data_IF_014496861487
#
_entry.id   IF_014496861487
#
_cell.length_a   1.000
_cell.length_b   1.000
_cell.length_c   1.000
_cell.angle_alpha   90.00
_cell.angle_beta   90.00
_cell.angle_gamma   90.00
#
_symmetry.space_group_name_H-M   'P 1'
#
loop_
_entity.id
_entity.type
_entity.pdbx_description
1 polymer ?
#
# COMPACT_ATOMS: atom_id res chain seq x y z
N UNK A 1 23.66 -11.15 -77.85
CA UNK A 1 23.63 -10.81 -76.43
C UNK A 1 24.12 -10.10 -76.01
N UNK A 2 23.48 -8.83 -75.44
CA UNK A 2 24.21 -7.64 -74.46
C UNK A 2 22.95 -6.87 -73.59
N UNK A 3 22.05 -7.20 -73.84
CA UNK A 3 21.01 -6.01 -72.96
C UNK A 3 20.16 -6.75 -71.46
N UNK A 4 21.03 -8.36 -71.29
CA UNK A 4 19.96 -8.58 -70.10
C UNK A 4 21.00 -8.49 -68.53
N UNK A 5 21.56 -7.78 -68.18
CA UNK A 5 22.49 -7.97 -67.32
C UNK A 5 22.70 -6.64 -66.38
N UNK A 6 21.64 -5.56 -66.82
CA UNK A 6 21.40 -4.01 -66.28
C UNK A 6 20.35 -4.31 -65.44
N UNK A 7 19.34 -5.07 -65.70
CA UNK A 7 18.04 -4.93 -64.85
C UNK A 7 17.91 -5.46 -63.16
N UNK A 8 19.04 -6.43 -62.74
CA UNK A 8 19.20 -7.34 -61.66
C UNK A 8 19.81 -6.01 -60.89
N UNK A 9 20.18 -4.88 -60.99
CA UNK A 9 20.75 -4.39 -59.45
C UNK A 9 19.84 -3.33 -59.32
N UNK A 10 19.01 -2.74 -59.63
CA UNK A 10 18.02 -1.42 -59.24
C UNK A 10 17.22 -2.43 -58.24
N UNK A 11 17.12 -3.32 -57.77
CA UNK A 11 16.14 -4.33 -57.24
C UNK A 11 16.55 -4.38 -55.94
N UNK A 12 18.21 -4.52 -55.21
CA UNK A 12 18.44 -4.30 -54.44
C UNK A 12 18.86 -3.35 -53.22
N UNK A 13 18.37 -1.97 -53.99
CA UNK A 13 18.45 -0.61 -53.14
C UNK A 13 16.93 0.07 -52.29
N UNK A 14 16.12 -0.60 -52.08
CA UNK A 14 14.93 -0.81 -51.75
C UNK A 14 14.70 -1.80 -50.55
N UNK A 15 15.05 -2.51 -50.27
CA UNK A 15 14.77 -3.20 -48.40
C UNK A 15 15.30 -1.60 -47.28
N UNK A 16 14.83 -0.75 -47.35
CA UNK A 16 14.55 0.36 -46.35
C UNK A 16 14.01 -0.62 -45.25
N UNK A 17 14.32 -1.32 -45.07
CA UNK A 17 13.36 -1.66 -43.43
C UNK A 17 13.22 -0.21 -42.75
N UNK A 18 11.80 -0.16 -42.52
CA UNK A 18 11.43 0.64 -41.52
C UNK A 18 11.51 -0.01 -40.39
N UNK A 19 12.00 0.98 -39.34
CA UNK A 19 12.29 0.60 -38.18
C UNK A 19 10.92 0.23 -37.83
N UNK A 20 10.92 -1.39 -37.25
CA UNK A 20 9.62 -1.70 -36.51
C UNK A 20 8.77 -0.35 -35.58
N UNK A 21 7.87 -0.01 -35.75
CA UNK A 21 7.50 1.05 -34.85
C UNK A 21 7.56 1.33 -33.21
N UNK A 22 7.45 -0.31 -32.47
CA UNK A 22 8.22 -0.97 -31.59
C UNK A 22 9.01 -0.47 -31.05
N UNK A 23 10.45 0.06 -31.99
CA UNK A 23 11.54 0.07 -31.25
C UNK A 23 11.80 1.74 -31.16
N UNK A 24 10.84 2.94 -31.22
CA UNK A 24 11.31 4.11 -30.68
C UNK A 24 10.12 4.76 -29.85
N UNK A 25 10.44 4.55 -28.70
CA UNK A 25 9.71 5.09 -27.66
C UNK A 25 9.65 7.15 -28.18
N UNK A 26 8.42 7.11 -29.12
CA UNK A 26 8.00 8.15 -29.14
C UNK A 26 7.35 9.30 -28.33
N UNK A 27 7.41 8.79 -27.27
CA UNK A 27 6.91 9.45 -25.65
C UNK A 27 8.16 10.40 -25.56
N UNK A 28 7.97 11.94 -25.19
CA UNK A 28 8.59 12.61 -24.92
C UNK A 28 9.21 12.20 -23.45
N UNK A 29 10.94 12.51 -23.13
CA UNK A 29 11.04 11.68 -21.49
C UNK A 29 11.57 13.22 -20.94
N UNK A 30 10.84 14.41 -21.29
CA UNK A 30 11.08 15.32 -20.67
C UNK A 30 9.96 16.21 -20.82
N UNK A 31 9.52 16.39 -19.83
CA UNK A 31 8.09 17.48 -19.43
C UNK A 31 7.89 18.77 -19.09
N UNK A 32 7.25 19.61 -19.43
CA UNK A 32 7.26 20.55 -18.04
C UNK A 32 5.57 20.87 -18.17
N UNK A 33 5.45 20.86 -16.84
CA UNK A 33 3.65 21.50 -16.72
C UNK A 33 4.06 23.36 -15.81
N UNK A 34 3.29 23.73 -16.33
CA UNK A 34 3.60 24.87 -16.18
C UNK A 34 2.32 25.20 -15.59
N UNK A 35 2.31 27.04 -14.68
CA UNK A 35 1.11 27.61 -14.36
C UNK A 35 0.08 26.66 -13.33
N UNK A 36 0.70 25.87 -12.83
CA UNK A 36 0.16 25.03 -11.42
C UNK A 36 -0.25 25.67 -10.09
N UNK A 37 -0.86 25.19 -9.41
CA UNK A 37 -1.19 25.26 -8.01
C UNK A 37 -0.28 24.04 -7.26
N UNK A 38 0.64 24.02 -6.89
CA UNK A 38 1.60 22.89 -6.07
C UNK A 38 1.67 22.73 -5.14
N UNK A 39 1.08 21.69 -4.40
CA UNK A 39 1.24 21.00 -3.46
C UNK A 39 2.32 20.32 -2.90
N UNK A 40 3.41 21.15 -2.26
CA UNK A 40 4.78 20.34 -2.54
C UNK A 40 4.53 19.35 -1.35
N UNK A 41 4.19 19.46 -0.50
CA UNK A 41 4.23 18.21 0.77
C UNK A 41 2.97 18.75 1.20
N UNK A 42 2.17 18.51 2.17
CA UNK A 42 1.21 19.06 3.75
C UNK A 42 1.31 20.32 3.69
N UNK A 43 0.81 21.12 4.00
CA UNK A 43 0.62 22.65 4.38
C UNK A 43 1.66 23.55 3.33
N UNK A 44 2.63 23.06 2.45
CA UNK A 44 2.91 23.94 1.73
C UNK A 44 2.69 23.91 -0.06
N UNK A 45 2.46 24.99 -0.44
CA UNK A 45 2.62 24.98 -1.48
C UNK A 45 2.63 26.14 -2.35
N UNK A 46 2.97 26.40 -3.82
CA UNK A 46 3.85 27.37 -4.34
C UNK A 46 2.65 27.50 -5.80
N UNK A 47 1.86 29.10 -5.72
CA UNK A 47 1.07 29.37 -6.50
C UNK A 47 1.68 29.62 -7.81
N UNK A 48 1.37 29.65 -9.06
CA UNK A 48 1.28 29.61 -10.57
C UNK A 48 3.05 28.76 -10.86
N UNK A 49 3.05 27.76 -9.96
CA UNK A 49 4.98 27.02 -10.29
C UNK A 49 4.69 26.14 -11.13
N UNK A 50 5.92 25.54 -11.67
CA UNK A 50 6.10 24.89 -12.57
C UNK A 50 6.78 23.94 -12.06
N UNK A 51 6.76 22.32 -13.08
CA UNK A 51 7.43 21.07 -12.50
C UNK A 51 8.21 20.51 -13.87
N UNK A 52 9.43 20.44 -13.49
CA UNK A 52 10.50 19.76 -14.62
C UNK A 52 10.34 18.58 -14.23
N UNK A 53 10.38 17.62 -15.44
CA UNK A 53 10.26 15.92 -15.12
C UNK A 53 11.26 15.90 -16.32
N UNK A 54 11.90 14.63 -15.80
CA UNK A 54 12.59 14.22 -16.40
C UNK A 54 13.26 12.51 -16.21
N UNK A 55 12.91 11.56 -17.36
CA UNK A 55 12.98 10.46 -17.10
C UNK A 55 12.47 10.00 -15.49
N UNK A 56 10.94 10.28 -15.59
CA UNK A 56 9.81 9.72 -14.70
C UNK A 56 10.35 10.25 -13.38
N UNK A 57 11.17 11.04 -12.88
CA UNK A 57 12.00 11.70 -11.79
C UNK A 57 11.62 13.37 -12.12
N UNK A 58 11.23 14.09 -10.96
CA UNK A 58 10.97 15.72 -10.54
C UNK A 58 12.53 16.22 -10.75
N UNK A 59 13.05 16.43 -11.91
CA UNK A 59 14.17 17.55 -12.19
C UNK A 59 14.26 19.19 -11.03
N UNK A 60 13.09 19.20 -11.48
CA UNK A 60 12.89 20.94 -10.70
C UNK A 60 11.62 21.15 -10.33
N UNK A 61 11.29 21.84 -9.24
CA UNK A 61 9.81 22.25 -9.02
C UNK A 61 10.32 24.04 -8.14
N UNK A 62 9.33 24.85 -9.13
CA UNK A 62 9.40 26.24 -8.13
C UNK A 62 8.53 27.06 -9.03
N UNK A 63 8.20 28.44 -8.39
CA UNK A 63 7.50 29.18 -9.36
C UNK A 63 7.99 29.76 -11.03
N UNK A 64 10.05 29.99 -10.72
CA UNK A 64 10.78 30.42 -11.72
C UNK A 64 11.77 29.35 -12.37
N UNK A 65 11.15 27.75 -12.98
CA UNK A 65 12.03 27.30 -13.15
C UNK A 65 12.17 27.68 -15.17
N UNK A 66 13.41 27.38 -15.49
CA UNK A 66 13.46 27.23 -16.99
C UNK A 66 12.86 26.07 -17.88
N UNK A 67 12.20 26.27 -18.31
CA UNK A 67 11.70 24.53 -18.89
C UNK A 67 12.98 24.60 -19.64
N UNK A 68 13.38 23.34 -20.01
CA UNK A 68 14.25 22.45 -21.03
C UNK A 68 13.77 22.71 -21.98
N UNK A 69 15.00 22.84 -23.24
CA UNK A 69 14.66 23.19 -24.23
C UNK A 69 13.82 21.77 -25.41
N UNK A 70 14.23 20.93 -24.35
CA UNK A 70 13.78 19.20 -25.24
C UNK A 70 12.39 18.90 -24.31
N UNK A 71 11.92 19.26 -23.46
CA UNK A 71 10.87 19.15 -22.81
C UNK A 71 9.47 19.54 -23.80
N UNK A 72 8.81 18.79 -23.31
CA UNK A 72 7.52 19.31 -23.89
C UNK A 72 6.25 19.89 -23.01
N UNK A 73 6.06 20.46 -23.06
CA UNK A 73 5.14 21.73 -22.16
C UNK A 73 3.81 21.69 -22.13
N UNK A 74 3.12 21.28 -20.85
CA UNK A 74 1.74 21.29 -20.71
C UNK A 74 1.51 22.31 -19.70
N UNK A 75 0.67 23.78 -20.44
CA UNK A 75 0.02 24.55 -19.51
C UNK A 75 -1.22 23.68 -18.57
N UNK A 76 -0.85 24.22 -17.02
CA UNK A 76 -2.24 23.42 -16.45
C UNK A 76 -3.21 24.48 -15.83
N UNK A 77 -3.29 25.17 -16.51
CA UNK A 77 -4.18 26.65 -16.44
C UNK A 77 -4.32 26.74 -14.93
N UNK A 78 -3.76 26.50 -13.84
CA UNK A 78 -3.93 27.05 -12.60
C UNK A 78 -4.53 25.90 -12.20
N UNK A 79 -4.55 24.72 -12.42
CA UNK A 79 -5.24 23.05 -11.94
C UNK A 79 -4.06 23.08 -10.58
N UNK A 80 -4.31 22.53 -9.70
CA UNK A 80 -3.76 21.70 -8.21
C UNK A 80 -3.21 20.58 -8.40
N UNK A 81 -1.95 20.37 -8.40
CA UNK A 81 -0.77 19.04 -8.44
C UNK A 81 -0.51 18.62 -7.00
N UNK A 82 -0.75 17.49 -6.57
CA UNK A 82 -0.47 16.74 -5.44
C UNK A 82 0.94 15.96 -5.70
N UNK A 83 1.47 14.97 -5.07
CA UNK A 83 2.27 13.24 -4.72
C UNK A 83 1.07 13.04 -4.88
N UNK A 84 1.58 11.70 -5.70
CA UNK A 84 0.53 10.63 -6.20
C UNK A 84 0.36 9.84 -4.59
N UNK A 85 -0.77 9.90 -4.23
CA UNK A 85 -1.40 9.26 -3.46
C UNK A 85 -0.94 7.49 -2.82
N UNK A 86 -0.58 7.37 -2.13
CA UNK A 86 -0.02 5.60 -1.84
C UNK A 86 -1.91 5.28 -0.89
N UNK A 87 -1.86 3.95 -1.75
CA UNK A 87 -2.94 3.25 -0.94
C UNK A 87 -2.34 2.32 0.02
N UNK A 88 -2.76 2.78 0.80
CA UNK A 88 -1.91 1.63 2.41
C UNK A 88 -2.02 0.14 2.40
N UNK A 89 -3.25 -0.21 1.30
CA UNK A 89 -3.73 -1.95 1.73
C UNK A 89 -4.22 -1.95 0.26
N UNK A 90 -3.90 -3.39 -0.17
CA UNK A 90 -4.16 -3.74 -1.50
C UNK A 90 -4.07 -5.30 -1.44
N UNK A 91 -4.68 -6.22 -1.43
CA UNK A 91 -4.64 -7.48 -1.62
C UNK A 91 -4.70 -8.61 -2.81
N UNK A 92 -3.66 -9.43 -2.92
CA UNK A 92 -3.16 -10.14 -4.62
C UNK A 92 -3.12 -11.30 -3.67
N UNK A 93 -3.52 -12.51 -4.72
CA UNK A 93 -3.63 -13.68 -4.50
C UNK A 93 -2.69 -14.39 -4.01
N UNK A 94 -3.05 -15.72 -3.74
CA UNK A 94 -1.28 -16.71 -3.23
C UNK A 94 -1.06 -17.31 -4.85
N UNK A 95 0.68 -17.23 -5.13
CA UNK A 95 1.13 -18.39 -6.18
C UNK A 95 1.22 -19.40 -5.43
N UNK A 96 0.06 -20.17 -6.34
CA UNK A 96 -0.64 -21.69 -6.00
C UNK A 96 0.79 -22.69 -6.51
N UNK A 97 1.82 -22.30 -7.21
CA UNK A 97 3.26 -22.95 -7.55
C UNK A 97 4.43 -22.87 -6.40
N UNK A 98 3.59 -21.76 -5.44
CA UNK A 98 4.77 -21.76 -4.21
C UNK A 98 4.24 -22.68 -3.11
N UNK A 99 2.82 -23.68 -3.27
CA UNK A 99 2.41 -24.58 -2.47
C UNK A 99 3.11 -25.60 -1.98
N UNK A 100 3.92 -26.34 -3.28
CA UNK A 100 4.52 -27.39 -3.13
C UNK A 100 5.77 -27.99 -2.84
N UNK A 101 6.18 -26.69 -1.95
CA UNK A 101 8.03 -26.92 -1.77
C UNK A 101 7.69 -27.60 -0.39
N UNK A 102 7.96 -28.72 -0.12
CA UNK A 102 8.46 -29.52 1.37
C UNK A 102 9.36 -29.04 2.46
N UNK A 103 10.10 -28.02 2.24
CA UNK A 103 10.86 -27.25 3.02
C UNK A 103 9.69 -26.07 3.41
N UNK A 104 8.75 -26.57 4.10
CA UNK A 104 7.84 -25.49 4.37
C UNK A 104 7.45 -25.36 5.70
N UNK A 105 6.70 -24.82 6.75
CA UNK A 105 5.81 -24.99 7.86
C UNK A 105 4.67 -26.22 7.58
N UNK A 106 4.57 -27.04 8.46
CA UNK A 106 3.71 -27.87 8.09
C UNK A 106 2.73 -27.67 7.85
N UNK A 107 1.85 -26.97 8.80
CA UNK A 107 0.46 -25.60 8.56
C UNK A 107 0.65 -24.68 7.24
N UNK A 108 0.19 -24.96 6.04
CA UNK A 108 -0.21 -24.14 4.55
C UNK A 108 -0.74 -22.49 5.30
N UNK A 109 -1.27 -22.45 6.65
CA UNK A 109 -1.34 -21.35 6.83
C UNK A 109 -0.29 -20.39 7.37
N UNK A 110 0.79 -20.78 7.60
CA UNK A 110 2.14 -20.33 8.27
C UNK A 110 2.81 -20.30 6.48
N UNK A 111 2.97 -19.04 6.20
CA UNK A 111 3.71 -18.90 5.03
C UNK A 111 4.33 -17.00 5.43
N UNK A 112 5.30 -17.18 6.22
CA UNK A 112 6.23 -16.11 5.85
C UNK A 112 7.66 -15.87 5.10
N UNK A 113 8.04 -17.03 3.93
CA UNK A 113 8.82 -16.77 2.92
C UNK A 113 7.57 -15.96 1.92
N UNK A 114 6.38 -15.98 1.65
CA UNK A 114 5.65 -15.80 0.68
C UNK A 114 5.48 -14.20 0.51
N UNK A 115 6.00 -13.99 -0.89
CA UNK A 115 5.90 -12.47 -0.94
C UNK A 115 5.25 -12.24 -2.18
N UNK A 116 4.26 -11.24 -1.88
CA UNK A 116 3.09 -10.21 -2.33
C UNK A 116 3.11 -10.13 -4.03
N UNK A 117 4.63 -9.40 -4.18
CA UNK A 117 4.77 -9.62 -5.75
C UNK A 117 4.79 -10.11 -6.36
N UNK A 118 5.73 -10.97 -6.19
CA UNK A 118 5.66 -13.03 -6.85
C UNK A 118 4.61 -12.98 -7.82
N UNK A 119 3.28 -13.07 -7.17
CA UNK A 119 1.98 -12.90 -7.65
C UNK A 119 0.96 -12.02 -7.55
N UNK A 120 1.28 -10.84 -9.25
CA UNK A 120 0.43 -9.59 -9.02
C UNK A 120 -0.76 -10.04 -10.01
N UNK A 121 -1.77 -10.88 -9.56
CA UNK A 121 -3.18 -10.83 -9.61
C UNK A 121 -4.30 -9.99 -9.29
N UNK A 122 -3.62 -8.73 -9.87
CA UNK A 122 -4.77 -7.86 -9.33
C UNK A 122 -5.55 -7.62 -10.95
N UNK A 123 -6.74 -7.11 -10.40
CA UNK A 123 -7.38 -7.28 -11.69
C UNK A 123 -7.69 -5.38 -11.95
N UNK A 124 -7.19 -5.62 -13.69
CA UNK A 124 -6.96 -3.90 -14.23
C UNK A 124 -7.88 -3.33 -13.46
N UNK A 125 -9.32 -3.30 -13.14
CA UNK A 125 -10.42 -2.79 -13.11
C UNK A 125 -10.14 -2.19 -11.21
N UNK A 126 -9.73 -2.74 -10.65
CA UNK A 126 -9.46 -2.39 -9.50
C UNK A 126 -8.06 -0.94 -8.82
N UNK A 127 -7.21 -1.42 -9.91
CA UNK A 127 -5.49 -0.65 -10.60
C UNK A 127 -6.47 0.78 -11.09
N UNK A 128 -7.73 0.60 -12.34
CA UNK A 128 -8.22 1.87 -12.45
C UNK A 128 -8.92 2.97 -11.64
N UNK A 129 -9.95 1.87 -10.97
CA UNK A 129 -10.53 2.66 -10.02
C UNK A 129 -9.98 3.19 -8.55
N UNK A 130 -8.31 2.57 -8.21
CA UNK A 130 -7.08 3.76 -7.36
C UNK A 130 -6.79 4.56 -7.95
N UNK A 131 -6.65 4.64 -9.36
CA UNK A 131 -6.28 6.03 -10.39
C UNK A 131 -6.96 6.57 -10.34
N UNK A 132 -8.63 6.40 -10.51
CA UNK A 132 -9.27 7.44 -10.84
C UNK A 132 -9.49 8.36 -9.34
N UNK A 133 -9.09 7.83 -8.42
CA UNK A 133 -8.80 8.14 -6.66
C UNK A 133 -7.89 9.21 -6.71
N UNK A 134 -7.06 9.37 -7.73
CA UNK A 134 -5.45 9.66 -7.46
C UNK A 134 -4.29 8.62 -6.87
N UNK A 135 -4.50 7.68 -6.92
CA UNK A 135 -3.40 6.43 -6.14
C UNK A 135 -2.77 6.39 -7.00
N UNK A 136 -1.13 6.08 -7.16
CA UNK A 136 -0.17 5.55 -8.22
C UNK A 136 1.02 4.87 -7.46
N UNK A 137 0.64 4.73 -6.48
CA UNK A 137 1.44 3.44 -5.51
C UNK A 137 0.53 2.50 -4.93
N UNK A 138 0.74 1.35 -4.47
CA UNK A 138 0.25 0.42 -3.51
C UNK A 138 1.01 -0.10 -2.77
N UNK A 139 0.89 -0.13 -0.91
CA UNK A 139 1.40 -1.44 -0.35
C UNK A 139 0.20 -2.71 -0.53
N UNK A 140 1.27 -3.43 -1.38
CA UNK A 140 0.25 -5.03 -2.01
C UNK A 140 0.73 -6.30 -0.35
N UNK A 141 -0.23 -6.62 -0.04
CA UNK A 141 -0.33 -7.29 0.90
C UNK A 141 -1.06 -9.21 0.33
N UNK A 142 -0.15 -10.30 0.61
CA UNK A 142 -0.87 -11.58 0.82
C UNK A 142 -2.25 -11.43 1.22
N UNK A 143 -3.47 -12.02 0.55
CA UNK A 143 -4.71 -12.89 0.71
C UNK A 143 -4.93 -13.80 1.87
N UNK A 144 -3.83 -14.24 2.03
CA UNK A 144 -4.56 -15.89 2.41
C UNK A 144 -3.37 -16.39 3.82
N UNK A 145 -3.86 -16.85 4.86
CA UNK A 145 -2.76 -17.40 5.85
C UNK A 145 -2.96 -16.56 7.25
N UNK A 146 -2.61 -17.31 7.95
CA UNK A 146 -2.27 -16.69 9.67
C UNK A 146 -0.64 -15.92 9.69
N UNK A 147 0.17 -17.01 9.08
CA UNK A 147 1.08 -15.97 8.65
C UNK A 147 1.24 -15.71 7.15
N UNK A 148 0.58 -14.42 6.33
CA UNK A 148 0.15 -14.93 5.20
C UNK A 148 1.42 -14.04 4.14
N UNK A 149 2.97 -13.84 4.91
CA UNK A 149 3.85 -13.44 4.57
C UNK A 149 4.37 -12.31 4.05
N UNK A 150 5.41 -11.92 3.15
CA UNK A 150 5.71 -10.22 3.09
C UNK A 150 4.94 -9.37 2.43
N UNK A 151 4.49 -8.23 2.81
CA UNK A 151 4.07 -7.05 1.74
C UNK A 151 5.45 -6.51 1.15
N UNK A 152 4.63 -5.92 -0.18
CA UNK A 152 5.88 -5.34 -1.21
C UNK A 152 4.86 -4.12 -1.25
N UNK A 153 6.05 -2.85 -2.37
CA UNK A 153 4.90 -1.91 -2.94
C UNK A 153 5.37 -2.20 -4.43
N UNK A 154 4.24 -1.52 -4.94
CA UNK A 154 3.78 -1.69 -6.14
C UNK A 154 3.66 -0.37 -7.10
N UNK A 155 3.75 -0.01 -8.19
CA UNK A 155 3.22 1.55 -9.01
C UNK A 155 1.96 0.81 -9.76
N UNK A 156 0.81 2.01 -9.64
CA UNK A 156 -0.28 1.56 -9.95
C UNK A 156 -0.53 1.79 -11.59
N UNK A 157 0.51 1.93 -12.47
CA UNK A 157 0.67 2.06 -13.98
C UNK A 157 -0.11 0.40 -14.48
N UNK A 158 -0.57 0.59 -15.93
CA UNK A 158 -1.14 -0.41 -16.62
C UNK A 158 -0.91 -1.46 -16.60
N UNK A 159 0.53 -2.19 -16.23
CA UNK A 159 1.03 -3.47 -15.99
C UNK A 159 1.97 -2.73 -14.61
N UNK A 160 1.32 -3.07 -13.38
CA UNK A 160 1.75 -2.87 -12.34
C UNK A 160 3.59 -3.80 -12.10
N UNK A 161 4.19 -3.11 -11.42
CA UNK A 161 5.66 -3.29 -11.36
C UNK A 161 5.84 -3.13 -9.77
N UNK A 162 6.52 -3.81 -9.55
CA UNK A 162 7.27 -3.76 -7.89
C UNK A 162 8.11 -2.86 -7.76
N UNK A 163 7.98 -1.92 -6.67
CA UNK A 163 9.22 -1.24 -6.50
C UNK A 163 9.84 -1.72 -5.33
N UNK A 164 9.19 -2.26 -4.81
CA UNK A 164 9.83 -3.20 -3.46
C UNK A 164 8.94 -4.23 -2.64
N UNK A 165 10.10 -5.01 -2.82
CA UNK A 165 10.10 -6.43 -3.02
C UNK A 165 9.09 -7.30 -1.39
N UNK A 166 10.06 -6.22 -0.57
CA UNK A 166 9.46 -6.96 0.93
C UNK A 166 9.52 -5.45 2.07
N UNK A 167 8.60 -5.58 2.77
CA UNK A 167 8.24 -4.28 3.82
C UNK A 167 7.51 -4.47 5.18
N UNK A 168 6.59 -5.30 5.11
CA UNK A 168 6.18 -5.74 6.19
C UNK A 168 5.84 -7.34 6.61
N UNK A 169 5.95 -8.20 7.43
CA UNK A 169 5.32 -9.74 7.60
C UNK A 169 3.46 -9.17 7.79
N UNK A 170 3.14 -10.20 7.69
CA UNK A 170 1.12 -9.97 7.92
C UNK A 170 0.78 -11.57 8.29
N UNK A 171 0.30 -10.57 9.72
CA UNK A 171 -0.62 -11.82 10.56
C UNK A 171 -1.86 -11.29 10.46
N UNK A 172 -2.78 -12.39 10.22
CA UNK A 172 -4.36 -12.62 10.45
C UNK A 172 -4.69 -13.44 11.76
N UNK A 173 -5.55 -12.85 12.42
CA UNK A 173 -6.44 -13.96 13.48
C UNK A 173 -7.33 -14.41 13.02
N UNK A 174 -7.75 -14.77 11.50
CA UNK A 174 -9.09 -15.30 10.65
C UNK A 174 -8.59 -17.01 11.13
N UNK A 175 -9.49 -17.40 11.38
CA UNK A 175 -9.17 -19.07 12.03
C UNK A 175 -10.74 -19.80 10.96
N UNK A 176 -11.82 -19.01 10.60
CA UNK A 176 -12.40 -19.57 10.02
C UNK A 176 -13.03 -19.25 8.72
N UNK A 177 -12.81 -20.27 7.51
CA UNK A 177 -13.15 -20.34 6.74
C UNK A 177 -14.63 -21.04 6.20
N UNK A 178 -15.21 -20.22 5.21
CA UNK A 178 -16.58 -21.05 5.17
C UNK A 178 -17.11 -22.10 4.31
N UNK A 179 -17.12 -22.84 5.41
CA UNK A 179 -17.03 -24.29 4.93
C UNK A 179 -16.32 -25.26 4.89
N UNK A 180 -15.20 -24.64 5.65
CA UNK A 180 -14.56 -25.57 6.33
C UNK A 180 -14.12 -25.94 7.70
N UNK A 181 -13.46 -27.14 8.16
CA UNK A 181 -13.07 -26.96 9.13
C UNK A 181 -11.54 -28.02 9.28
N UNK A 182 -10.87 -26.01 9.31
CA UNK A 182 -9.60 -26.44 9.25
C UNK A 182 -8.83 -25.89 10.44
N UNK A 183 -8.07 -26.52 11.17
CA UNK A 183 -6.73 -25.81 12.19
C UNK A 183 -6.29 -24.85 12.23
N UNK A 184 -6.14 -23.74 12.61
CA UNK A 184 -7.00 -23.53 14.07
C UNK A 184 -8.51 -23.83 14.12
N UNK A 185 -9.26 -23.72 14.57
CA UNK A 185 -10.78 -23.74 15.12
C UNK A 185 -11.45 -22.88 15.73
N UNK A 186 -11.07 -22.22 16.69
CA UNK A 186 -10.63 -21.07 17.13
C UNK A 186 -10.20 -19.77 17.61
N UNK A 187 -10.37 -18.97 18.21
CA UNK A 187 -8.96 -17.38 18.00
C UNK A 187 -8.38 -18.13 19.22
N UNK A 188 -8.37 -18.85 20.39
CA UNK A 188 -7.88 -19.42 21.48
C UNK A 188 -6.45 -20.36 20.41
N UNK A 189 -7.04 -20.95 19.43
CA UNK A 189 -6.25 -21.72 18.85
C UNK A 189 -5.70 -21.09 17.73
N UNK A 190 -6.10 -19.76 17.22
CA UNK A 190 -4.70 -18.84 16.02
C UNK A 190 -3.94 -18.59 17.16
N UNK A 191 -4.22 -17.80 18.49
CA UNK A 191 -3.33 -17.24 19.22
C UNK A 191 -1.81 -18.05 19.53
N UNK A 192 -2.69 -19.19 20.41
CA UNK A 192 -1.55 -20.60 20.60
C UNK A 192 -0.53 -20.42 19.45
N UNK A 193 -1.15 -21.05 18.14
CA UNK A 193 -0.38 -21.43 16.97
C UNK A 193 0.20 -19.89 16.53
N UNK A 194 0.23 -19.19 16.52
CA UNK A 194 1.27 -17.76 16.09
C UNK A 194 2.35 -17.60 17.34
N UNK A 195 2.14 -17.87 18.78
CA UNK A 195 3.24 -17.51 19.91
C UNK A 195 3.86 -19.24 19.33
N UNK A 196 3.13 -20.42 18.91
CA UNK A 196 4.04 -21.70 19.00
C UNK A 196 5.26 -20.85 17.33
N UNK A 197 4.78 -20.76 16.78
CA UNK A 197 5.23 -20.30 15.33
C UNK A 197 6.44 -19.44 15.74
N UNK A 198 6.18 -18.53 16.61
CA UNK A 198 7.24 -17.49 16.68
C UNK A 198 8.53 -18.21 17.66
N UNK A 199 7.86 -19.25 19.12
CA UNK A 199 8.88 -19.85 19.38
C UNK A 199 9.65 -20.96 18.58
N UNK A 200 9.04 -21.67 17.66
CA UNK A 200 9.69 -22.40 16.62
C UNK A 200 10.61 -21.70 16.09
N UNK A 201 10.59 -20.82 15.60
CA UNK A 201 11.21 -19.78 14.79
C UNK A 201 12.58 -19.62 15.72
N UNK A 202 12.32 -19.22 16.97
CA UNK A 202 13.75 -18.81 17.64
C UNK A 202 14.55 -20.34 17.80
N UNK A 203 13.21 -20.80 17.76
CA UNK A 203 14.18 -22.73 18.13
C UNK A 203 15.27 -22.85 17.06
N UNK A 204 14.53 -22.84 15.69
CA UNK A 204 15.12 -23.65 14.26
C UNK A 204 16.75 -22.33 14.39
N UNK A 205 16.29 -20.84 14.57
CA UNK A 205 17.97 -20.39 14.29
C UNK A 205 18.83 -20.98 15.46
N UNK A 206 18.36 -20.63 16.61
CA UNK A 206 19.36 -21.43 17.45
C UNK A 206 20.15 -22.41 17.06
N UNK A 207 19.04 -23.56 16.52
CA UNK A 207 19.41 -24.84 16.39
C UNK A 207 20.79 -24.91 15.05
N UNK A 208 20.09 -23.72 14.12
CA UNK A 208 20.81 -23.65 12.60
C UNK A 208 22.20 -22.99 13.38
N UNK A 209 22.62 -21.90 14.25
CA UNK A 209 23.83 -21.48 14.93
C UNK A 209 24.58 -22.52 15.51
N UNK A 210 24.11 -23.16 16.66
CA UNK A 210 24.46 -24.57 17.15
C UNK A 210 25.30 -25.64 16.15
N UNK A 211 24.55 -26.16 15.09
CA UNK A 211 24.95 -26.79 14.22
C UNK A 211 26.27 -26.38 13.17
N UNK A 212 25.86 -24.95 13.13
CA UNK A 212 26.91 -24.62 12.16
C UNK A 212 28.48 -23.64 12.99
N UNK A 213 28.39 -24.09 14.47
CA UNK A 213 29.60 -24.27 15.30
C UNK A 213 29.56 -25.55 15.62
N UNK A 214 28.80 -26.80 15.60
CA UNK A 214 29.84 -27.79 15.65
C UNK A 214 28.47 -28.83 14.99
N UNK A 215 29.05 -29.38 14.13
CA UNK A 215 28.83 -29.97 12.84
C UNK A 215 28.88 -31.29 12.87
N UNK A 216 29.93 -31.82 13.44
CA UNK A 216 30.50 -32.92 13.84
C UNK A 216 29.62 -33.65 14.55
N UNK A 217 29.11 -32.86 16.01
CA UNK A 217 28.41 -33.37 16.95
C UNK A 217 26.64 -33.47 16.81
N UNK A 218 26.60 -32.41 15.98
CA UNK A 218 24.96 -32.67 15.82
C UNK A 218 24.26 -33.05 14.36
N UNK A 219 23.48 -33.77 14.73
CA UNK A 219 22.78 -33.85 13.38
C UNK A 219 22.14 -32.47 12.35
N UNK A 220 22.07 -32.85 11.12
CA UNK A 220 21.74 -31.89 9.83
C UNK A 220 20.49 -31.28 10.05
N UNK A 221 19.92 -30.16 10.52
CA UNK A 221 18.30 -29.75 10.47
C UNK A 221 17.88 -30.00 9.20
N UNK A 222 16.78 -30.32 9.10
CA UNK A 222 15.29 -30.07 8.11
C UNK A 222 15.18 -28.93 7.45
N UNK A 223 15.63 -28.35 6.60
CA UNK A 223 15.45 -26.90 6.16
C UNK A 223 14.16 -26.84 6.12
N UNK A 224 13.80 -25.53 6.73
CA UNK A 224 12.49 -24.74 6.89
C UNK A 224 12.47 -23.21 6.53
N UNK A 225 11.78 -23.20 5.63
CA UNK A 225 12.50 -21.76 5.09
C UNK A 225 11.14 -20.81 5.67
N UNK A 226 10.49 -21.24 5.89
CA UNK A 226 9.11 -20.62 6.71
C UNK A 226 9.88 -19.95 8.46
N UNK A 227 10.24 -20.95 8.98
CA UNK A 227 10.95 -20.57 9.82
C UNK A 227 12.28 -19.50 9.97
N UNK A 228 12.75 -19.74 8.95
CA UNK A 228 14.03 -18.81 8.68
C UNK A 228 13.82 -17.36 8.06
N UNK A 229 12.58 -17.37 7.65
CA UNK A 229 12.03 -16.21 6.54
C UNK A 229 11.03 -15.57 7.80
N UNK A 230 10.77 -15.79 8.85
CA UNK A 230 10.06 -15.50 10.13
C UNK A 230 11.17 -14.63 11.18
N UNK A 231 12.17 -15.88 11.56
CA UNK A 231 13.44 -15.06 11.98
C UNK A 231 14.05 -13.89 11.55
N UNK A 232 14.40 -14.58 10.08
CA UNK A 232 15.27 -12.88 9.48
C UNK A 232 14.41 -11.88 9.33
N UNK A 233 13.10 -11.64 9.68
CA UNK A 233 11.94 -10.56 9.63
C UNK A 233 12.13 -9.90 10.71
N UNK A 234 12.54 -10.98 12.02
CA UNK A 234 12.47 -10.52 13.27
C UNK A 234 13.89 -9.67 13.67
N UNK A 235 15.35 -10.04 13.44
CA UNK A 235 16.58 -10.13 12.94
C UNK A 235 17.02 -8.50 12.37
N UNK A 236 16.11 -8.27 11.79
CA UNK A 236 15.96 -7.09 10.96
C UNK A 236 14.95 -5.62 11.63
N UNK A 237 14.07 -5.93 12.66
CA UNK A 237 12.96 -5.84 13.27
C UNK A 237 11.97 -5.09 12.20
N UNK A 238 11.62 -5.69 10.67
CA UNK A 238 10.78 -5.74 9.74
C UNK A 238 8.99 -5.09 10.74
N UNK A 239 8.41 -4.41 10.17
CA UNK A 239 7.59 -4.34 10.60
C UNK A 239 6.41 -5.81 10.69
N UNK A 240 5.45 -5.77 11.45
CA UNK A 240 4.45 -6.56 11.42
C UNK A 240 3.09 -6.13 11.33
N UNK A 241 2.30 -6.25 10.65
CA UNK A 241 0.94 -5.87 10.45
C UNK A 241 0.37 -7.00 11.32
N UNK A 242 -0.55 -6.45 11.82
CA UNK A 242 -2.13 -7.34 12.26
C UNK A 242 -3.38 -6.50 11.93
N UNK A 243 -3.78 -7.60 11.21
CA UNK A 243 -5.04 -7.46 10.21
C UNK A 243 -6.20 -7.52 11.82
N UNK A 244 -6.82 -6.62 12.23
CA UNK A 244 -7.83 -6.49 13.12
C UNK A 244 -9.26 -6.50 12.86
N UNK A 245 -10.34 -6.80 13.34
CA UNK A 245 -11.40 -6.41 13.04
C UNK A 245 -12.68 -5.62 14.44
N UNK A 246 -11.38 -5.52 14.91
CA UNK A 246 -12.35 -4.36 16.43
C UNK A 246 -11.10 -4.25 17.65
N UNK A 247 -11.35 -3.51 18.57
CA UNK A 247 -10.26 -2.64 19.37
C UNK A 247 -9.49 -4.03 20.08
N UNK A 248 -10.04 -5.10 20.59
CA UNK A 248 -10.15 -6.54 20.81
C UNK A 248 -8.89 -6.93 20.55
N UNK A 249 -9.02 -6.91 19.36
CA UNK A 249 -7.84 -7.70 18.44
C UNK A 249 -6.97 -6.67 17.86
N UNK A 250 -7.08 -5.57 18.17
CA UNK A 250 -5.47 -4.51 17.79
C UNK A 250 -4.68 -4.64 20.00
N UNK A 251 -5.94 -4.97 20.81
CA UNK A 251 -5.56 -5.42 21.83
C UNK A 251 -4.42 -6.30 21.94
N UNK A 252 -4.75 -7.64 21.69
CA UNK A 252 -3.99 -8.93 21.21
C UNK A 252 -2.64 -8.77 20.18
N UNK A 253 -3.28 -7.81 19.08
CA UNK A 253 -1.84 -7.75 18.12
C UNK A 253 -0.84 -6.83 18.78
N UNK A 254 -1.07 -6.01 20.00
CA UNK A 254 0.15 -5.37 20.80
C UNK A 254 0.38 -6.17 21.80
N UNK A 255 -0.50 -6.68 22.62
CA UNK A 255 0.26 -8.19 23.50
C UNK A 255 1.39 -9.07 22.82
N UNK A 256 0.78 -9.73 21.62
CA UNK A 256 1.80 -10.34 21.13
C UNK A 256 3.06 -10.04 20.64
N UNK A 257 3.02 -8.25 20.35
CA UNK A 257 4.14 -7.72 19.97
C UNK A 257 4.85 -7.21 20.69
N UNK A 258 4.33 -6.95 22.06
CA UNK A 258 4.97 -6.99 23.41
C UNK A 258 6.07 -8.22 23.75
N UNK A 259 5.46 -9.42 23.21
CA UNK A 259 5.93 -10.43 24.04
C UNK A 259 6.98 -11.12 23.30
N UNK A 260 7.28 -10.48 21.82
CA UNK A 260 8.11 -11.00 20.79
C UNK A 260 8.96 -10.00 20.83
N UNK A 261 8.63 -8.69 21.09
CA UNK A 261 9.45 -7.22 20.37
C UNK A 261 9.66 -7.33 19.53
N UNK A 262 8.26 -6.87 18.49
CA UNK A 262 8.15 -6.72 17.09
C UNK A 262 7.80 -5.41 17.02
N UNK A 263 8.10 -4.94 15.84
CA UNK A 263 7.67 -3.51 15.36
C UNK A 263 5.68 -3.75 15.07
N UNK A 264 4.90 -3.23 15.62
CA UNK A 264 3.64 -3.34 15.24
C UNK A 264 2.87 -2.48 14.21
N UNK A 265 2.64 -2.84 13.41
CA UNK A 265 1.33 -2.12 12.37
C UNK A 265 0.14 -2.67 12.56
N UNK A 266 -1.18 -1.87 12.86
CA UNK A 266 -2.10 -2.29 12.58
C UNK A 266 -3.34 -1.98 11.48
N UNK A 267 -3.52 -3.08 11.20
CA UNK A 267 -4.64 -3.08 10.11
C UNK A 267 -6.12 -2.83 10.48
N UNK A 268 -6.81 -1.60 10.47
CA UNK A 268 -7.52 -1.31 11.57
C UNK A 268 -8.40 -1.19 11.38
N UNK A 269 -9.74 -1.34 12.16
CA UNK A 269 -11.42 -1.91 11.86
C UNK A 269 -12.69 -0.03 12.21
N UNK A 270 -11.62 0.47 12.53
CA UNK A 270 -12.45 2.23 13.06
C UNK A 270 -12.98 1.98 14.06
N UNK A 271 -12.61 0.91 15.14
CA UNK A 271 -13.11 1.17 16.51
C UNK A 271 -12.07 1.71 17.17
N UNK A 272 -10.59 2.00 17.02
CA UNK A 272 -9.55 2.41 18.03
C UNK A 272 -9.79 3.57 18.48
N UNK A 273 -10.58 3.99 18.64
CA UNK A 273 -11.16 5.39 19.42
C UNK A 273 -11.55 4.87 21.06
N UNK A 274 -12.00 3.74 20.84
CA UNK A 274 -12.75 2.95 21.94
C UNK A 274 -11.49 2.65 22.94
N UNK A 275 -10.17 2.51 22.52
CA UNK A 275 -9.38 2.40 23.71
C UNK A 275 -7.79 2.93 23.00
N UNK A 276 -7.82 4.16 22.90
CA UNK A 276 -6.49 5.27 22.82
C UNK A 276 -5.51 5.27 23.85
N UNK A 277 -6.09 4.78 24.93
CA UNK A 277 -5.03 4.81 26.31
C UNK A 277 -4.29 3.42 26.22
N UNK A 278 -4.49 2.23 25.39
CA UNK A 278 -3.80 0.98 25.17
C UNK A 278 -3.07 1.11 24.35
N UNK A 279 -3.12 1.90 23.09
CA UNK A 279 -1.81 1.76 22.02
C UNK A 279 -1.00 2.77 22.58
N UNK A 280 -1.12 4.07 23.80
CA UNK A 280 -0.54 5.09 23.85
C UNK A 280 1.04 4.62 24.33
N UNK A 281 1.66 3.44 25.14
CA UNK A 281 3.11 2.99 24.98
C UNK A 281 3.70 2.28 24.13
N UNK A 282 2.74 1.70 22.93
CA UNK A 282 3.70 0.79 21.99
C UNK A 282 3.45 1.78 20.61
N UNK A 283 2.82 2.65 20.87
CA UNK A 283 2.67 3.59 19.26
C UNK A 283 2.98 2.94 17.66
N UNK A 284 1.92 2.04 17.49
CA UNK A 284 1.86 0.79 16.55
C UNK A 284 1.34 2.04 15.45
N UNK A 285 2.00 1.64 14.36
CA UNK A 285 1.63 2.42 12.62
C UNK A 285 0.07 2.22 12.69
N UNK A 286 -0.79 2.75 12.07
CA UNK A 286 -2.04 2.35 11.76
C UNK A 286 -2.25 2.50 10.26
N UNK A 287 -2.97 1.61 9.67
CA UNK A 287 -3.97 1.75 8.40
C UNK A 287 -4.98 1.66 8.75
N UNK A 288 -6.00 2.89 8.53
CA UNK A 288 -6.91 3.15 8.84
C UNK A 288 -8.19 2.91 7.28
N UNK A 289 -9.13 1.73 7.59
CA UNK A 289 -10.03 2.15 6.67
C UNK A 289 -11.29 2.85 6.85
N UNK A 290 -11.60 4.28 5.88
CA UNK A 290 -12.46 4.91 5.50
C UNK A 290 -14.26 4.51 4.95
N UNK A 291 -14.65 3.07 5.50
CA UNK A 291 -15.45 2.69 5.02
C UNK A 291 -16.69 2.56 6.65
N UNK A 292 -17.29 3.76 6.46
CA UNK A 292 -17.98 3.99 7.31
C UNK A 292 -19.33 3.00 7.37
N UNK A 293 -20.03 3.18 8.74
CA UNK A 293 -21.47 2.44 8.58
C UNK A 293 -22.28 3.06 8.06
N UNK A 294 -23.10 2.56 7.22
CA UNK A 294 -24.37 3.24 6.88
C UNK A 294 -25.10 4.07 7.66
N UNK A 295 -26.11 4.45 7.65
CA UNK A 295 -26.81 5.55 8.39
C UNK A 295 -28.05 4.37 8.81
N UNK A 296 -28.22 4.65 9.98
CA UNK A 296 -29.38 3.67 10.70
C UNK A 296 -30.70 3.62 9.78
N UNK A 297 -31.42 2.69 9.58
CA UNK A 297 -32.88 3.11 9.16
C UNK A 297 -33.72 2.68 10.35
N UNK A 298 -34.32 4.16 10.31
CA UNK A 298 -35.40 4.85 11.63
C UNK A 298 -36.64 5.25 10.96
N UNK A 299 -36.96 5.00 9.99
CA UNK A 299 -37.66 5.25 9.23
C UNK A 299 -38.99 5.12 9.69
N UNK A 300 -39.22 3.55 9.68
CA UNK A 300 -40.47 2.64 10.76
C UNK A 300 -40.63 3.00 11.95
N UNK A 301 -42.26 2.94 12.77
CA UNK A 301 -42.32 2.82 14.15
C UNK A 301 -41.69 1.71 14.55
N UNK A 302 -41.02 1.78 15.72
CA UNK A 302 -39.76 0.57 16.33
C UNK A 302 -39.07 0.19 15.23
N UNK A 303 -38.50 0.86 14.29
CA UNK A 303 -37.14 0.73 13.67
C UNK A 303 -35.74 0.86 14.65
N UNK A 304 -36.10 1.85 15.62
CA UNK A 304 -35.11 2.19 16.24
C UNK A 304 -34.55 1.19 17.43
N UNK A 305 -35.14 -0.08 17.86
CA UNK A 305 -34.60 -0.67 18.41
C UNK A 305 -34.68 -2.29 18.00
N UNK A 306 -34.06 -2.10 16.30
CA UNK A 306 -33.48 -2.81 15.84
C UNK A 306 -32.19 -2.63 15.84
N UNK A 307 -31.91 -1.50 16.60
CA UNK A 307 -29.88 -1.22 16.57
C UNK A 307 -29.28 -1.23 18.21
N UNK A 308 -28.56 -1.75 18.66
CA UNK A 308 -28.02 -1.54 19.54
C UNK A 308 -27.77 -0.14 20.15
N UNK A 309 -27.48 0.13 21.24
CA UNK A 309 -26.31 2.29 21.52
C UNK A 309 -25.30 1.90 21.06
N UNK A 310 -24.55 0.45 20.99
CA UNK A 310 -23.48 0.41 20.57
C UNK A 310 -22.75 0.74 19.28
N UNK A 311 -23.97 0.37 18.48
CA UNK A 311 -23.94 0.49 16.80
C UNK A 311 -24.45 1.64 16.56
N UNK A 312 -25.25 2.44 17.04
CA UNK A 312 -25.47 4.18 16.80
C UNK A 312 -24.25 4.80 17.47
N UNK A 313 -23.92 4.77 18.41
CA UNK A 313 -22.50 5.30 19.05
C UNK A 313 -21.89 4.97 17.65
N UNK A 314 -21.34 3.77 17.26
CA UNK A 314 -20.18 3.50 16.68
C UNK A 314 -20.75 4.43 14.84
N UNK A 315 -21.60 4.29 14.39
CA UNK A 315 -21.98 5.01 13.44
C UNK A 315 -22.03 6.50 13.28
N UNK A 316 -21.76 7.30 14.42
CA UNK A 316 -21.80 8.51 15.03
C UNK A 316 -20.68 8.64 15.04
N UNK A 317 -19.45 8.36 15.92
CA UNK A 317 -18.14 8.40 16.30
C UNK A 317 -17.14 7.80 14.94
N UNK A 318 -17.54 6.75 14.38
CA UNK A 318 -16.71 6.29 13.00
C UNK A 318 -15.58 6.93 12.90
N UNK A 319 -16.71 8.24 12.23
CA UNK A 319 -15.66 9.38 10.85
C UNK A 319 -14.74 9.95 12.25
N UNK A 320 -14.97 10.04 13.72
CA UNK A 320 -13.90 10.52 14.56
C UNK A 320 -12.69 9.96 15.19
N UNK A 321 -12.65 8.63 14.45
CA UNK A 321 -11.65 7.95 14.69
C UNK A 321 -10.12 8.29 14.21
N UNK A 322 -10.19 8.50 13.17
CA UNK A 322 -8.56 9.47 13.13
C UNK A 322 -8.45 10.67 13.41
N UNK A 323 -9.58 11.71 13.92
CA UNK A 323 -8.79 12.79 15.00
C UNK A 323 -8.66 12.41 16.15
N UNK A 324 -9.36 11.21 16.92
CA UNK A 324 -8.86 10.77 17.88
C UNK A 324 -7.52 10.17 17.84
N UNK A 325 -7.34 9.41 17.23
CA UNK A 325 -5.52 8.89 16.91
C UNK A 325 -4.37 9.83 16.71
N UNK A 326 -5.28 11.17 16.13
CA UNK A 326 -3.92 11.91 15.35
C UNK A 326 -3.67 12.85 17.32
N UNK A 327 -4.71 13.30 17.94
CA UNK A 327 -4.48 14.17 18.92
C UNK A 327 -4.42 12.88 20.33
N UNK A 328 -4.08 11.48 20.18
CA UNK A 328 -3.50 10.85 21.02
C UNK A 328 -1.57 10.62 20.32
N UNK A 329 -0.98 11.38 19.68
CA UNK A 329 -0.10 11.65 18.38
C UNK A 329 0.15 10.00 17.95
N UNK A 330 -0.81 9.46 17.31
CA UNK A 330 -0.83 7.92 16.38
C UNK A 330 -0.40 8.51 14.88
N UNK A 331 1.02 7.93 14.33
CA UNK A 331 1.30 8.19 12.84
C UNK A 331 -0.01 7.09 12.36
N UNK A 332 -0.48 7.48 11.22
CA UNK A 332 -1.31 6.44 10.43
C UNK A 332 -1.34 7.11 8.97
N UNK A 333 -2.22 5.97 8.16
CA UNK A 333 -2.26 5.86 6.56
C UNK A 333 -3.73 5.48 6.84
N UNK A 334 -4.55 6.26 5.68
CA UNK A 334 -6.01 5.95 5.35
C UNK A 334 -5.36 5.10 3.82
N UNK A 335 -6.99 4.11 4.01
CA UNK A 335 -6.64 3.11 3.09
C UNK A 335 -8.49 2.76 2.39
N UNK A 336 -8.20 2.64 1.38
CA UNK A 336 -9.42 2.35 0.10
C UNK A 336 -9.97 0.95 0.76
N UNK A 337 -9.12 0.23 1.87
CA UNK A 337 -9.31 -1.20 1.47
C UNK A 337 -10.95 -1.23 2.09
N UNK A 338 -11.97 -2.36 2.37
CA UNK A 338 -12.96 -2.67 2.71
C UNK A 338 -14.19 -1.81 2.04
N UNK A 339 -14.06 -0.45 1.70
CA UNK A 339 -15.08 0.35 1.02
C UNK A 339 -15.37 -0.62 -0.06
N UNK A 340 -16.92 -0.68 -0.01
CA UNK A 340 -17.47 -1.14 -1.18
C UNK A 340 -17.81 -0.68 -2.75
N UNK A 341 -17.87 1.02 -2.34
CA UNK A 341 -18.24 1.78 -3.44
C UNK A 341 -16.78 2.90 -3.31
N UNK A 342 -15.51 2.59 -3.94
CA UNK A 342 -14.56 3.44 -4.41
C UNK A 342 -14.97 4.62 -4.52
N UNK A 343 -16.15 4.84 -5.39
CA UNK A 343 -16.33 6.44 -5.74
C UNK A 343 -16.41 7.34 -4.17
N UNK A 344 -17.00 6.77 -2.86
CA UNK A 344 -17.49 7.47 -2.02
C UNK A 344 -16.28 7.76 -1.42
N UNK A 345 -15.11 7.43 -1.88
CA UNK A 345 -13.58 7.75 -1.04
C UNK A 345 -13.20 8.98 -0.24
N UNK A 346 -13.65 10.01 -1.69
CA UNK A 346 -13.80 11.83 -1.37
C UNK A 346 -14.86 12.04 -0.38
N UNK A 347 -16.02 11.75 -0.37
CA UNK A 347 -17.23 11.94 0.40
C UNK A 347 -17.28 11.27 1.58
N UNK A 348 -15.79 10.62 2.20
CA UNK A 348 -15.84 9.91 3.48
C UNK A 348 -14.16 10.60 3.80
N UNK A 349 -13.67 10.95 3.11
CA UNK A 349 -12.61 12.23 3.44
C UNK A 349 -12.70 13.23 4.22
N UNK A 350 -14.12 14.19 2.86
CA UNK A 350 -14.78 15.14 3.66
C UNK A 350 -15.11 14.92 4.86
N UNK A 351 -15.81 13.49 5.34
CA UNK A 351 -16.78 13.94 6.36
C UNK A 351 -15.40 13.69 8.04
N UNK A 352 -14.46 13.19 7.38
CA UNK A 352 -13.23 13.22 8.54
C UNK A 352 -13.22 14.71 8.84
N UNK A 353 -12.52 15.52 7.60
CA UNK A 353 -12.45 17.14 7.94
C UNK A 353 -13.48 17.59 8.40
N UNK A 354 -14.47 17.56 7.86
CA UNK A 354 -16.28 18.36 8.60
C UNK A 354 -16.11 18.43 10.21
N UNK A 355 -15.21 16.81 10.39
CA UNK A 355 -15.22 15.80 12.35
C UNK A 355 -14.13 17.19 12.52
N UNK A 356 -13.31 18.17 12.23
CA UNK A 356 -11.92 18.36 13.18
C UNK A 356 -10.91 17.96 12.43
N UNK A 357 -10.70 17.13 11.22
CA UNK A 357 -9.28 16.91 11.67
C UNK A 357 -8.76 17.77 10.19
N UNK A 358 -8.04 18.70 10.28
CA UNK A 358 -7.29 19.39 9.20
C UNK A 358 -6.87 18.48 7.75
N UNK A 359 -7.21 19.58 7.00
CA UNK A 359 -7.03 18.70 5.15
C UNK A 359 -5.39 18.40 5.37
N UNK A 360 -4.47 18.98 5.75
CA UNK A 360 -3.04 18.57 5.65
C UNK A 360 -2.82 17.41 6.34
N UNK A 361 -3.28 17.21 7.41
CA UNK A 361 -3.10 15.78 8.04
C UNK A 361 -3.89 14.25 7.59
N UNK A 362 -5.05 14.94 6.42
CA UNK A 362 -5.49 13.92 5.76
C UNK A 362 -4.15 13.73 4.67
N UNK A 363 -4.07 14.71 3.69
CA UNK A 363 -3.41 14.95 3.09
C UNK A 363 -1.79 14.23 3.82
N UNK A 364 -1.46 14.60 4.60
CA UNK A 364 -0.61 13.59 4.48
C UNK A 364 -0.38 12.23 4.76
N UNK A 365 -1.61 12.07 5.50
CA UNK A 365 -1.81 10.27 5.82
C UNK A 365 -2.40 9.49 4.37
N UNK A 366 -2.04 10.33 3.47
CA UNK A 366 -2.34 10.12 1.74
C UNK A 366 -1.36 9.85 1.40
N UNK A 367 -0.11 10.73 1.66
CA UNK A 367 1.38 10.93 1.13
C UNK A 367 2.90 10.84 1.96
N UNK A 368 2.96 11.65 2.96
CA UNK A 368 3.99 11.45 3.54
C UNK A 368 3.95 10.64 5.16
N UNK A 369 2.84 10.17 5.55
CA UNK A 369 3.04 8.88 6.50
C UNK A 369 3.16 7.93 5.54
N UNK A 370 2.49 7.49 4.78
CA UNK A 370 2.87 6.08 4.41
C UNK A 370 3.62 5.80 3.76
N UNK A 371 4.34 7.44 2.78
CA UNK A 371 5.67 6.83 2.48
C UNK A 371 6.87 7.13 3.31
N UNK A 372 6.82 7.09 4.90
CA UNK A 372 7.94 7.18 5.86
C UNK A 372 7.76 6.09 6.32
N UNK A 373 6.48 5.41 6.50
CA UNK A 373 6.19 3.89 7.41
C UNK A 373 6.73 3.04 6.20
N UNK A 374 6.81 3.15 4.65
CA UNK A 374 7.29 2.06 3.86
C UNK A 374 8.23 2.61 3.33
N UNK A 375 9.12 3.24 4.17
CA UNK A 375 10.32 3.25 3.77
C UNK A 375 10.64 4.18 2.12
N UNK A 376 10.24 4.46 1.55
CA UNK A 376 9.99 5.46 0.71
C UNK A 376 10.20 7.21 0.52
N UNK A 377 11.00 7.47 1.75
CA UNK A 377 10.00 8.97 2.09
C UNK A 377 11.01 9.71 1.43
N UNK A 378 12.15 8.92 0.53
CA UNK A 378 13.01 9.62 -0.52
C UNK A 378 12.65 9.81 -1.93
N UNK A 379 11.80 9.27 -2.18
CA UNK A 379 11.00 9.16 -3.39
C UNK A 379 9.66 9.51 -3.46
N UNK A 380 8.70 9.19 -2.48
CA UNK A 380 7.51 9.27 -2.86
C UNK A 380 7.08 10.09 -1.61
N UNK A 381 5.92 10.71 -2.13
CA UNK A 381 4.55 11.38 -0.87
C UNK A 381 5.11 13.00 -1.07
N UNK A 382 6.18 13.83 -1.69
CA UNK A 382 6.46 14.58 -1.67
C UNK A 382 6.42 14.94 -3.52
N UNK A 383 5.96 16.29 -3.88
CA UNK A 383 6.88 17.28 -4.76
C UNK A 383 7.86 17.79 -4.93
N UNK A 384 9.57 16.92 -4.90
CA UNK A 384 10.54 17.63 -5.03
C UNK A 384 11.57 17.67 -5.67
N UNK A 385 12.84 17.86 -5.87
CA UNK A 385 13.64 17.21 -6.65
C UNK A 385 14.08 15.86 -6.74
N UNK A 386 14.47 15.02 -7.28
CA UNK A 386 14.78 13.51 -7.50
C UNK A 386 13.74 12.67 -6.73
N UNK A 387 12.28 13.12 -6.17
CA UNK A 387 11.53 12.08 -6.38
C UNK A 387 10.40 11.50 -7.69
N UNK A 388 10.49 10.63 -7.28
CA UNK A 388 9.48 10.24 -8.83
C UNK A 388 8.29 10.68 -8.99
N UNK A 389 8.03 11.60 -10.31
CA UNK A 389 7.19 11.85 -11.05
C UNK A 389 5.37 11.23 -10.62
N UNK A 390 5.35 11.10 -10.04
CA UNK A 390 4.09 10.24 -9.50
C UNK A 390 3.40 11.66 -8.74
N UNK A 391 2.25 11.94 -9.50
CA UNK A 391 1.44 13.29 -9.79
C UNK A 391 0.18 12.84 -10.38
N UNK A 392 -0.69 13.97 -8.95
CA UNK A 392 -2.16 13.69 -9.39
C UNK A 392 -2.77 15.35 -9.69
N UNK A 393 -3.05 15.68 -10.91
CA UNK A 393 -3.09 16.79 -11.07
C UNK A 393 -4.95 17.24 -11.08
N UNK A 394 -5.40 17.57 -10.78
CA UNK A 394 -7.05 18.30 -10.23
C UNK A 394 -7.26 19.65 -10.48
N UNK A 395 -8.82 20.05 -11.28
CA UNK A 395 -9.30 21.19 -12.04
C UNK A 395 -9.48 22.28 -10.58
N UNK A 396 -9.11 21.56 -9.13
CA UNK A 396 -9.63 22.80 -8.08
C UNK A 396 -8.96 21.76 -6.70
N UNK A 397 -9.24 22.48 -5.49
CA UNK A 397 -8.86 21.11 -4.46
C UNK A 397 -8.83 19.88 -4.73
N UNK A 398 -8.35 18.82 -4.13
CA UNK A 398 -8.90 17.91 -4.20
C UNK A 398 -9.84 17.47 -3.13
N UNK A 399 -10.08 18.18 -2.23
CA UNK A 399 -11.08 18.39 -0.89
C UNK A 399 -12.20 18.68 -1.10
N UNK A 400 -12.07 19.89 -2.68
CA UNK A 400 -13.68 20.22 -2.69
C UNK A 400 -14.63 18.93 -3.35
N UNK A 401 -15.76 18.26 -3.37
CA UNK A 401 -16.80 17.90 -4.36
C UNK A 401 -16.66 18.28 -5.52
N UNK A 402 -16.38 19.76 -5.86
CA UNK A 402 -17.20 19.87 -7.28
C UNK A 402 -15.76 19.38 -8.09
N UNK A 403 -14.09 19.32 -7.00
CA UNK A 403 -13.38 19.02 -8.34
C UNK A 403 -13.32 17.86 -8.99
N UNK A 404 -12.34 17.98 -10.01
CA UNK A 404 -12.12 16.68 -10.55
C UNK A 404 -10.87 16.35 -10.61
N UNK A 405 -10.14 15.17 -10.73
CA UNK A 405 -9.12 14.26 -11.28
C UNK A 405 -8.89 15.09 -12.77
N UNK A 406 -8.10 15.41 -12.84
CA UNK A 406 -7.83 15.83 -14.70
C UNK A 406 -6.75 14.78 -15.13
N UNK A 407 -5.54 13.91 -14.14
CA UNK A 407 -4.61 13.36 -14.59
C UNK A 407 -3.97 13.17 -13.63
N UNK A 408 -3.42 11.60 -13.82
CA UNK A 408 -2.71 10.77 -13.05
C UNK A 408 -1.43 10.23 -13.19
N UNK A 409 -0.50 10.99 -12.85
CA UNK A 409 1.54 10.36 -13.84
C UNK A 409 2.46 9.69 -12.87
N UNK A 410 2.50 8.34 -13.75
CA UNK A 410 3.61 7.45 -12.54
C UNK A 410 4.45 6.84 -13.46
#
# INVERSE_FOLDING_TARGET
MKNSLIIILSTLLFSQTEPIENLRENSPRVWTLTNAMIHTSPGNFIKGGSISIRNGKIEAVGRYIKTPKDAFEINLNGAHVYAGFIESWLETGLNKESLKSTRKHWDSKVRPENRSVDNLDIKNKAIKELRSLGFTTAHLAPKHGIFRGQSGIINLQNEPKPIKSSVAQIIDFKYREKGKRTYPRSLLGVIAHIRQTFYDSDWYLKAQEIYAAYPSENEPLASNISLESLGMSRAVNKPFVFITTDETYSQRAINISSEFDLNPWILGSGYEYRRLDYFSKTKPFFILPIDFPSKPNVVKPMSDLQYSTAELKHWDIAPDNLFYLNNAGHDFSITSHYMKKKSEFRKNLQKIIDRGLSEDIVLSALTTQPAEALGMQKSLGKIAPGYDANLVVVDGEYFDPKSKIVSVWI
#
